data_IF_572257119050
#
_entry.id   IF_572257119050
#
_cell.length_a   1.000
_cell.length_b   1.000
_cell.length_c   1.000
_cell.angle_alpha   90.00
_cell.angle_beta   90.00
_cell.angle_gamma   90.00
#
_symmetry.space_group_name_H-M   'P 1'
#
loop_
_entity.id
_entity.type
_entity.pdbx_description
1 polymer ?
#
# COMPACT_ATOMS: atom_id res chain seq x y z
N UNK A 1 -9.32 -9.60 14.44
CA UNK A 1 -9.77 -9.54 13.25
C UNK A 1 -8.31 -9.06 12.16
N UNK A 2 -7.50 -8.43 12.29
CA UNK A 2 -6.30 -7.99 11.62
C UNK A 2 -5.68 -9.31 11.37
N UNK A 3 -5.49 -10.13 12.24
CA UNK A 3 -4.56 -12.07 11.81
C UNK A 3 -6.03 -12.59 10.79
N UNK A 4 -6.67 -12.35 10.97
CA UNK A 4 -7.40 -13.19 9.73
C UNK A 4 -7.75 -12.75 8.50
N UNK A 5 -7.75 -11.21 8.07
CA UNK A 5 -7.61 -10.67 7.31
C UNK A 5 -5.92 -10.92 6.63
N UNK A 6 -4.84 -11.13 7.81
CA UNK A 6 -3.54 -10.98 6.99
C UNK A 6 -3.75 -12.40 6.58
N UNK A 7 -4.10 -13.66 6.92
CA UNK A 7 -3.83 -14.83 6.85
C UNK A 7 -4.69 -15.17 5.58
N UNK A 8 -5.50 -14.58 5.40
CA UNK A 8 -6.62 -15.16 4.20
C UNK A 8 -5.80 -14.06 2.86
N UNK A 9 -4.96 -13.51 3.24
CA UNK A 9 -4.36 -12.48 2.27
C UNK A 9 -2.84 -13.17 1.88
N UNK A 10 -2.95 -14.33 2.69
CA UNK A 10 -1.55 -15.39 2.26
C UNK A 10 -2.47 -16.01 0.46
N UNK A 11 -3.58 -16.13 0.87
CA UNK A 11 -4.09 -16.73 -0.84
C UNK A 11 -3.97 -15.83 -1.81
N UNK A 12 -3.49 -15.01 -1.72
CA UNK A 12 -2.76 -13.87 -2.81
C UNK A 12 -1.54 -14.60 -3.28
N UNK A 13 -0.61 -15.52 -2.66
CA UNK A 13 0.31 -16.51 -3.00
C UNK A 13 0.20 -17.10 -4.06
N UNK A 14 -1.22 -17.55 -4.71
CA UNK A 14 -1.30 -18.35 -5.48
C UNK A 14 -0.88 -17.90 -6.88
N UNK A 15 -0.83 -15.98 -6.93
CA UNK A 15 -0.45 -15.44 -8.28
C UNK A 15 0.54 -15.82 -8.49
N UNK A 16 1.37 -16.03 -7.53
CA UNK A 16 3.04 -16.91 -7.36
C UNK A 16 3.14 -17.92 -7.46
N UNK A 17 2.12 -19.07 -7.50
CA UNK A 17 1.78 -20.46 -7.97
C UNK A 17 1.64 -20.15 -9.59
N UNK A 18 0.43 -19.23 -9.85
CA UNK A 18 0.36 -19.30 -11.10
C UNK A 18 1.32 -18.62 -12.34
N UNK A 19 2.00 -17.68 -11.83
CA UNK A 19 2.91 -17.12 -12.32
C UNK A 19 4.29 -18.14 -12.57
N UNK A 20 4.60 -19.26 -11.89
CA UNK A 20 5.67 -20.20 -11.73
C UNK A 20 4.87 -21.26 -13.20
N UNK A 21 3.36 -21.58 -12.70
CA UNK A 21 2.98 -22.21 -13.94
C UNK A 21 2.80 -21.54 -15.54
N UNK A 22 2.26 -20.67 -15.31
CA UNK A 22 2.84 -20.36 -16.68
C UNK A 22 3.77 -20.53 -17.49
N UNK A 23 5.12 -20.78 -16.30
CA UNK A 23 6.43 -20.97 -16.86
C UNK A 23 7.19 -19.97 -18.08
N UNK A 24 7.37 -19.14 -17.30
CA UNK A 24 8.25 -17.77 -18.02
C UNK A 24 9.43 -18.04 -18.27
N UNK A 25 9.68 -17.13 -18.99
CA UNK A 25 11.24 -17.66 -19.72
C UNK A 25 12.14 -17.20 -18.40
N UNK A 26 13.16 -17.67 -18.06
CA UNK A 26 13.82 -17.34 -17.00
C UNK A 26 15.14 -15.97 -17.52
N UNK A 27 15.00 -15.97 -18.63
CA UNK A 27 16.19 -15.29 -19.29
C UNK A 27 15.00 -13.41 -19.70
N UNK A 28 13.97 -13.93 -20.11
CA UNK A 28 13.38 -12.17 -20.28
C UNK A 28 13.01 -11.85 -18.64
N UNK A 29 12.30 -12.72 -17.69
CA UNK A 29 12.28 -12.24 -16.20
C UNK A 29 13.69 -11.83 -15.99
N UNK A 30 14.73 -12.27 -16.17
CA UNK A 30 16.25 -11.47 -15.12
C UNK A 30 16.32 -10.71 -15.93
N UNK A 31 15.94 -10.15 -17.67
CA UNK A 31 16.03 -9.11 -18.35
C UNK A 31 15.44 -7.57 -17.88
N UNK A 32 14.11 -8.06 -17.86
CA UNK A 32 12.79 -7.27 -17.44
C UNK A 32 13.43 -6.75 -15.30
N UNK A 33 13.80 -7.52 -14.92
CA UNK A 33 14.52 -7.38 -13.50
C UNK A 33 15.29 -5.59 -13.34
N UNK A 34 16.20 -5.84 -14.85
CA UNK A 34 16.83 -4.92 -15.15
C UNK A 34 16.32 -3.54 -15.57
N UNK A 35 16.39 -2.25 -14.46
CA UNK A 35 15.65 -1.13 -14.73
C UNK A 35 16.07 -0.37 -15.96
N UNK A 36 14.54 -0.30 -17.06
CA UNK A 36 15.48 0.18 -18.50
C UNK A 36 13.77 0.95 -19.16
N UNK A 37 14.66 2.00 -19.65
CA UNK A 37 13.15 2.85 -20.22
C UNK A 37 13.04 1.63 -21.77
N UNK A 38 12.09 1.67 -22.06
CA UNK A 38 10.69 1.18 -23.07
C UNK A 38 11.71 2.29 -24.40
N UNK A 39 11.68 1.82 -25.35
CA UNK A 39 12.13 2.89 -26.33
C UNK A 39 11.45 3.47 -27.12
N UNK A 40 9.87 2.75 -27.00
CA UNK A 40 8.87 3.12 -27.71
C UNK A 40 7.57 3.89 -26.44
N UNK A 41 8.03 4.20 -25.40
CA UNK A 41 7.03 4.39 -24.34
C UNK A 41 8.03 6.08 -24.14
N UNK A 42 7.27 7.01 -23.67
CA UNK A 42 7.55 8.38 -23.21
C UNK A 42 8.40 8.39 -22.06
N UNK A 43 9.54 8.98 -21.81
CA UNK A 43 10.35 8.87 -20.25
C UNK A 43 9.18 9.29 -19.08
N UNK A 44 8.26 10.35 -19.36
CA UNK A 44 7.75 9.83 -18.45
C UNK A 44 6.62 9.50 -17.90
N UNK A 45 6.27 8.86 -18.66
CA UNK A 45 5.22 7.51 -18.72
C UNK A 45 5.33 6.28 -17.72
N UNK A 46 7.12 6.37 -17.88
CA UNK A 46 7.65 5.34 -17.04
C UNK A 46 7.94 5.97 -16.03
N UNK A 47 8.26 7.06 -15.55
CA UNK A 47 9.02 7.54 -14.31
C UNK A 47 7.33 7.88 -13.26
N UNK A 48 6.05 7.93 -14.10
CA UNK A 48 4.84 8.54 -13.74
C UNK A 48 4.35 6.88 -12.78
N UNK A 49 4.74 5.70 -13.80
CA UNK A 49 4.12 4.49 -13.02
C UNK A 49 5.24 4.01 -12.05
N UNK A 50 6.58 5.15 -11.95
CA UNK A 50 7.61 4.46 -10.81
C UNK A 50 7.58 5.41 -9.91
N UNK A 51 6.80 6.11 -9.99
CA UNK A 51 6.00 6.84 -8.60
C UNK A 51 5.14 7.08 -8.34
N UNK A 52 4.00 6.36 -8.81
CA UNK A 52 2.73 5.76 -8.24
C UNK A 52 3.10 4.47 -7.27
N UNK A 53 4.47 3.41 -8.03
CA UNK A 53 4.45 2.20 -7.57
C UNK A 53 5.23 2.68 -5.91
N UNK A 54 5.93 3.58 -5.94
CA UNK A 54 6.43 4.49 -4.86
C UNK A 54 5.44 4.44 -3.72
N UNK A 55 4.00 5.33 -4.22
CA UNK A 55 3.34 6.11 -3.64
C UNK A 55 2.46 5.17 -3.27
N UNK A 56 1.91 3.91 -3.85
CA UNK A 56 1.35 2.71 -3.70
C UNK A 56 2.04 1.56 -2.76
N UNK A 57 3.47 1.63 -2.45
CA UNK A 57 4.04 1.35 -1.25
C UNK A 57 3.98 1.82 -0.11
N UNK A 58 3.80 2.99 -0.32
CA UNK A 58 3.94 3.70 0.84
C UNK A 58 3.20 4.38 1.44
N UNK A 59 1.90 4.24 2.53
CA UNK A 59 0.58 5.05 2.46
C UNK A 59 0.74 5.93 3.73
N UNK A 60 0.23 7.31 3.73
CA UNK A 60 0.22 7.93 4.62
C UNK A 60 -0.34 7.74 6.20
N UNK A 61 -1.39 6.59 5.67
CA UNK A 61 -2.53 6.50 6.59
C UNK A 61 -1.72 5.31 7.68
N UNK A 62 -0.63 4.58 7.03
CA UNK A 62 -0.20 3.27 8.31
C UNK A 62 0.61 4.25 9.46
N UNK A 63 0.84 5.79 8.80
CA UNK A 63 1.78 6.00 10.18
C UNK A 63 0.90 6.55 11.14
N UNK A 64 -0.69 6.93 10.91
CA UNK A 64 -1.71 7.12 11.88
C UNK A 64 -2.28 5.81 12.71
N UNK A 65 -2.24 4.90 11.72
CA UNK A 65 -2.86 3.47 12.14
C UNK A 65 -1.86 2.93 13.17
N UNK A 66 -1.01 2.53 12.51
CA UNK A 66 0.45 1.86 13.12
C UNK A 66 0.98 2.51 14.53
N UNK A 67 1.26 3.72 14.51
CA UNK A 67 1.23 4.57 15.35
C UNK A 67 -0.18 4.73 17.17
N UNK A 68 -0.89 4.75 16.41
CA UNK A 68 -2.23 4.54 17.35
C UNK A 68 -2.65 3.43 17.41
N UNK A 69 -2.61 2.36 17.29
CA UNK A 69 -2.46 0.99 17.29
C UNK A 69 -1.73 0.64 17.95
N UNK A 70 -0.21 0.21 18.06
CA UNK A 70 0.46 0.16 19.34
C UNK A 70 0.35 1.09 20.64
N UNK A 71 -0.27 2.29 20.48
CA UNK A 71 -0.80 2.69 21.74
C UNK A 71 -1.86 1.99 22.55
N UNK A 72 -2.89 1.84 21.39
CA UNK A 72 -3.92 0.10 21.94
C UNK A 72 -3.85 -0.68 22.71
N UNK A 73 -2.79 -1.30 21.98
CA UNK A 73 -2.47 -2.65 22.09
C UNK A 73 -1.09 -2.67 23.23
N UNK A 74 -1.21 -1.65 23.70
CA UNK A 74 -0.29 -1.30 24.82
C UNK A 74 1.59 -1.60 24.43
N UNK A 75 2.02 -2.04 23.36
CA UNK A 75 3.35 -1.67 22.79
C UNK A 75 4.07 -1.31 24.03
N UNK A 76 5.21 -2.17 24.07
CA UNK A 76 6.35 -1.75 25.20
C UNK A 76 7.83 -1.25 24.00
N UNK A 77 8.58 -1.49 24.68
CA UNK A 77 10.30 -0.97 24.35
C UNK A 77 10.61 -2.81 23.46
N UNK A 78 10.49 -3.30 24.65
CA UNK A 78 10.30 -4.87 24.10
C UNK A 78 9.55 -5.04 23.03
N UNK A 79 8.53 -4.84 22.71
CA UNK A 79 8.10 -5.12 21.44
C UNK A 79 8.48 -4.71 20.37
N UNK A 80 9.46 -3.84 20.18
CA UNK A 80 9.95 -2.83 19.09
C UNK A 80 10.70 -4.23 18.44
N UNK A 81 11.83 -4.83 18.86
CA UNK A 81 12.28 -5.94 18.46
C UNK A 81 11.47 -6.98 17.47
N UNK A 82 10.02 -7.16 17.55
CA UNK A 82 8.96 -8.23 17.39
C UNK A 82 8.56 -7.68 16.14
N UNK A 83 8.42 -6.17 16.39
CA UNK A 83 7.80 -5.07 15.14
C UNK A 83 8.78 -5.18 14.07
N UNK A 84 10.10 -5.22 14.59
CA UNK A 84 10.93 -4.90 13.24
C UNK A 84 11.19 -6.00 12.07
N UNK A 85 11.02 -7.26 13.11
CA UNK A 85 11.20 -8.55 12.30
C UNK A 85 9.74 -8.66 11.41
N UNK A 86 8.77 -8.76 12.13
CA UNK A 86 7.49 -8.40 11.48
C UNK A 86 7.39 -7.28 10.16
N UNK A 87 8.00 -6.38 10.17
CA UNK A 87 8.21 -5.34 9.20
C UNK A 87 9.60 -6.20 8.35
N UNK A 88 10.42 -6.52 8.56
CA UNK A 88 11.35 -7.30 7.93
C UNK A 88 11.25 -8.96 7.12
N UNK A 89 9.74 -8.94 7.72
CA UNK A 89 9.50 -10.50 6.59
C UNK A 89 8.02 -9.86 6.31
N UNK A 90 7.07 -9.32 7.06
CA UNK A 90 6.00 -8.69 5.87
C UNK A 90 6.22 -8.01 4.91
N UNK A 91 6.81 -6.95 4.82
CA UNK A 91 7.29 -6.33 3.80
C UNK A 91 7.81 -7.38 2.66
N UNK A 92 8.72 -7.68 2.42
CA UNK A 92 9.16 -8.68 1.28
C UNK A 92 8.16 -9.56 0.97
N UNK A 93 7.20 -10.20 1.88
CA UNK A 93 6.55 -10.87 1.33
C UNK A 93 5.38 -10.59 1.16
N UNK A 94 4.63 -9.58 1.15
CA UNK A 94 4.09 -8.43 0.41
C UNK A 94 4.68 -7.76 -0.96
N UNK A 95 5.73 -7.71 -1.06
CA UNK A 95 6.84 -7.08 -2.37
C UNK A 95 6.56 -8.33 -3.86
N UNK A 96 6.58 -9.84 -2.58
CA UNK A 96 6.67 -10.97 -3.49
C UNK A 96 5.60 -11.01 -4.44
N UNK A 97 4.18 -11.02 -3.47
CA UNK A 97 2.80 -10.80 -3.77
C UNK A 97 2.37 -10.45 -5.03
N UNK A 98 3.07 -8.68 -4.91
CA UNK A 98 3.19 -7.56 -6.05
C UNK A 98 3.87 -8.11 -7.12
N UNK A 99 4.85 -8.04 -6.98
CA UNK A 99 5.40 -8.51 -8.24
C UNK A 99 5.17 -10.10 -9.05
N UNK A 100 4.26 -11.03 -8.10
CA UNK A 100 3.54 -11.96 -9.05
C UNK A 100 2.64 -11.62 -9.20
N UNK A 101 1.68 -10.76 -8.32
CA UNK A 101 0.50 -10.55 -9.70
C UNK A 101 0.66 -9.55 -11.17
N UNK A 102 2.01 -8.63 -10.68
CA UNK A 102 2.45 -8.32 -12.05
C UNK A 102 3.14 -8.63 -12.93
N UNK A 103 3.99 -9.64 -12.61
CA UNK A 103 4.70 -10.70 -13.70
C UNK A 103 3.35 -11.76 -13.89
N UNK A 104 2.73 -11.95 -13.35
CA UNK A 104 1.60 -13.11 -13.74
C UNK A 104 0.72 -11.79 -14.91
N UNK A 105 0.51 -11.44 -14.82
CA UNK A 105 -0.51 -9.83 -15.80
C UNK A 105 0.52 -9.86 -16.88
N UNK A 106 1.90 -9.50 -16.90
CA UNK A 106 2.88 -9.09 -17.87
C UNK A 106 2.96 -10.11 -18.97
N UNK A 107 3.69 -11.64 -18.43
CA UNK A 107 3.13 -12.72 -18.77
C UNK A 107 1.94 -13.06 -20.24
N UNK A 108 1.21 -12.62 -19.05
CA UNK A 108 -0.46 -13.31 -19.72
C UNK A 108 -0.75 -12.47 -20.81
N UNK A 109 -0.76 -10.47 -20.69
CA UNK A 109 -1.34 -9.98 -21.73
C UNK A 109 -0.35 -8.88 -22.18
N UNK A 110 1.12 -9.27 -21.70
CA UNK A 110 1.95 -8.12 -22.91
C UNK A 110 2.35 -8.72 -24.01
N UNK A 111 2.35 -9.80 -24.50
CA UNK A 111 2.53 -10.78 -25.32
C UNK A 111 1.14 -10.27 -26.44
N UNK A 112 0.22 -10.24 -25.95
CA UNK A 112 -0.74 -9.62 -27.06
C UNK A 112 -1.51 -8.05 -26.78
N UNK A 113 -0.72 -7.42 -26.35
CA UNK A 113 -1.17 -5.60 -26.37
C UNK A 113 -1.80 -5.43 -25.96
N UNK A 114 -2.46 -6.55 -24.73
CA UNK A 114 -3.87 -6.44 -24.08
C UNK A 114 -3.78 -5.19 -22.45
N UNK A 115 -4.29 -4.43 -22.89
CA UNK A 115 -4.58 -3.41 -21.38
C UNK A 115 -5.48 -4.02 -20.35
N UNK A 116 -4.90 -3.95 -19.02
CA UNK A 116 -5.36 -4.52 -17.77
C UNK A 116 -6.27 -3.41 -17.36
N UNK A 117 -7.23 -2.88 -17.74
CA UNK A 117 -8.50 -2.29 -17.41
C UNK A 117 -9.48 -2.67 -15.90
N UNK A 118 -9.06 -3.50 -15.55
CA UNK A 118 -10.27 -4.00 -14.59
C UNK A 118 -9.93 -5.00 -13.41
N UNK A 119 -10.04 -5.14 -12.21
CA UNK A 119 -9.09 -5.96 -11.09
C UNK A 119 -9.52 -7.81 -11.76
N UNK A 120 -11.36 -7.40 -12.12
CA UNK A 120 -11.73 -8.94 -12.52
C UNK A 120 -10.34 -9.53 -13.90
N UNK A 121 -10.01 -8.49 -14.34
CA UNK A 121 -9.00 -9.16 -15.81
C UNK A 121 -8.07 -10.08 -14.91
N UNK A 122 -7.49 -9.71 -14.36
CA UNK A 122 -6.58 -10.39 -12.89
C UNK A 122 -6.77 -11.76 -13.06
N UNK A 123 -8.14 -11.95 -12.80
CA UNK A 123 -8.44 -13.88 -12.83
C UNK A 123 -8.27 -14.38 -13.93
N UNK A 124 -8.35 -13.93 -15.01
CA UNK A 124 -8.16 -14.34 -16.74
C UNK A 124 -6.44 -15.90 -16.42
N UNK A 125 -5.77 -14.83 -16.38
CA UNK A 125 -4.35 -16.02 -16.56
C UNK A 125 -4.56 -16.89 -15.07
N UNK A 126 -5.09 -16.54 -14.09
CA UNK A 126 -5.48 -17.79 -12.66
C UNK A 126 -5.88 -18.79 -13.52
N UNK A 127 -7.64 -18.15 -13.60
CA UNK A 127 -8.38 -19.23 -14.62
C UNK A 127 -8.16 -20.19 -15.45
N UNK A 128 -7.30 -20.11 -16.31
CA UNK A 128 -6.31 -20.79 -17.09
C UNK A 128 -5.16 -21.50 -16.85
N UNK A 129 -4.48 -21.29 -16.37
CA UNK A 129 -3.25 -21.96 -15.56
C UNK A 129 -3.50 -22.18 -14.60
N UNK A 130 -4.41 -22.09 -13.38
CA UNK A 130 -4.38 -22.43 -12.25
C UNK A 130 -5.98 -23.57 -11.80
N UNK A 131 -6.93 -23.01 -12.79
CA UNK A 131 -8.34 -23.69 -12.58
C UNK A 131 -9.41 -22.75 -11.60
N UNK A 132 -10.11 -23.32 -11.48
CA UNK A 132 -11.36 -23.25 -10.43
C UNK A 132 -11.08 -22.87 -9.22
N UNK A 133 -10.12 -23.68 -8.37
CA UNK A 133 -9.15 -23.74 -7.30
C UNK A 133 -8.35 -22.05 -7.04
N UNK A 134 -7.52 -21.98 -7.93
CA UNK A 134 -6.89 -20.88 -8.36
C UNK A 134 -7.62 -19.47 -8.45
N UNK A 135 -8.54 -19.74 -8.70
CA UNK A 135 -9.40 -18.14 -8.86
C UNK A 135 -10.08 -18.18 -7.67
N UNK A 136 -10.44 -19.46 -6.89
CA UNK A 136 -11.25 -19.17 -5.01
C UNK A 136 -10.07 -18.55 -4.64
N UNK A 137 -9.09 -18.97 -4.96
CA UNK A 137 -8.01 -18.67 -4.08
C UNK A 137 -7.74 -17.14 -4.47
N UNK A 138 -7.40 -16.64 -5.54
CA UNK A 138 -7.12 -15.19 -5.67
C UNK A 138 -8.77 -14.22 -5.06
N UNK A 139 -9.71 -14.63 -5.31
CA UNK A 139 -11.13 -14.12 -4.93
C UNK A 139 -10.74 -13.79 -3.41
N UNK A 140 -10.55 -14.94 -2.83
CA UNK A 140 -10.33 -15.09 -1.37
C UNK A 140 -9.21 -13.76 -0.84
N UNK A 141 -7.99 -14.16 -1.76
CA UNK A 141 -6.64 -13.31 -1.18
C UNK A 141 -7.05 -11.44 -1.25
N UNK A 142 -7.75 -11.36 -2.72
CA UNK A 142 -8.24 -10.05 -2.85
C UNK A 142 -9.18 -9.57 -1.98
N UNK A 143 -9.97 -10.40 -1.22
CA UNK A 143 -11.04 -10.10 -0.59
C UNK A 143 -10.53 -9.58 0.89
N UNK A 144 -9.53 -10.45 0.92
CA UNK A 144 -9.04 -10.37 2.25
C UNK A 144 -7.99 -8.79 2.40
N UNK A 145 -7.49 -8.64 1.30
CA UNK A 145 -6.59 -7.79 1.54
C UNK A 145 -6.98 -6.20 1.00
N UNK A 146 -7.94 -5.94 0.48
CA UNK A 146 -9.12 -4.52 0.20
C UNK A 146 -9.89 -4.78 1.14
N UNK A 147 -10.44 -5.81 2.09
CA UNK A 147 -11.59 -5.24 3.72
C UNK A 147 -10.24 -4.93 4.27
N UNK A 148 -8.79 -6.01 4.63
CA UNK A 148 -8.06 -5.17 5.46
C UNK A 148 -7.23 -3.46 5.28
N UNK A 149 -7.26 -3.23 4.08
CA UNK A 149 -6.36 -1.83 3.86
C UNK A 149 -7.94 -0.93 4.12
N UNK A 150 -8.99 -1.40 3.69
CA UNK A 150 -10.34 -0.53 3.68
C UNK A 150 -10.30 -0.15 5.07
N UNK A 151 -10.54 -1.35 6.30
CA UNK A 151 -10.61 -0.88 7.35
C UNK A 151 -9.50 -0.29 8.11
N UNK A 152 -8.48 -0.69 8.12
CA UNK A 152 -7.10 0.11 8.44
C UNK A 152 -7.25 2.05 7.98
N UNK A 153 -7.63 2.03 7.11
CA UNK A 153 -7.81 3.45 6.39
C UNK A 153 -8.93 4.48 7.10
N UNK A 154 -9.91 3.52 7.37
CA UNK A 154 -10.90 3.87 7.58
C UNK A 154 -10.53 4.28 9.49
N UNK A 155 -10.31 3.13 9.93
CA UNK A 155 -9.55 3.71 11.34
C UNK A 155 -8.21 5.21 11.23
N UNK A 156 -7.61 5.02 10.79
CA UNK A 156 -6.74 5.86 10.37
C UNK A 156 -7.22 7.36 10.22
N UNK A 157 -8.29 7.41 9.18
CA UNK A 157 -9.09 8.74 8.82
C UNK A 157 -9.57 8.92 10.43
N UNK A 158 -10.48 7.65 11.83
CA UNK A 158 -10.81 7.96 12.56
C UNK A 158 -9.91 8.55 13.68
N UNK A 159 -8.68 8.35 13.74
CA UNK A 159 -7.42 8.66 14.82
C UNK A 159 -6.85 9.71 14.52
N UNK A 160 -6.83 10.11 13.04
CA UNK A 160 -6.36 11.81 12.55
C UNK A 160 -7.71 12.70 13.19
N UNK A 161 -8.40 12.12 12.97
CA UNK A 161 -9.78 13.74 13.43
C UNK A 161 -10.02 13.37 14.51
N UNK A 162 -10.01 12.19 15.62
CA UNK A 162 -9.87 12.38 16.97
C UNK A 162 -8.90 12.99 17.62
N UNK A 163 -7.53 12.60 17.15
CA UNK A 163 -6.21 13.13 17.47
C UNK A 163 -5.99 14.67 17.33
N UNK A 164 -6.99 15.43 16.62
CA UNK A 164 -6.89 16.46 16.08
C UNK A 164 -7.72 17.59 17.12
N UNK A 165 -8.56 16.95 17.19
CA UNK A 165 -9.68 17.62 17.98
C UNK A 165 -9.78 17.09 19.44
N UNK A 166 -8.77 16.62 19.87
CA UNK A 166 -8.53 16.00 21.22
C UNK A 166 -9.52 15.25 21.56
N UNK A 167 -10.25 14.12 21.15
CA UNK A 167 -11.35 13.34 21.62
C UNK A 167 -11.18 12.45 22.09
N UNK A 168 -11.92 11.28 22.30
CA UNK A 168 -11.49 10.27 23.09
C UNK A 168 -11.49 9.33 22.02
N UNK A 169 -10.64 8.62 21.28
CA UNK A 169 -10.39 7.83 20.51
C UNK A 169 -10.10 6.14 20.67
N UNK A 170 -10.32 4.94 19.92
CA UNK A 170 -9.95 3.73 20.27
C UNK A 170 -10.81 2.96 19.79
N UNK A 171 -10.50 2.00 18.66
CA UNK A 171 -10.95 1.04 18.08
C UNK A 171 -11.59 -0.05 19.10
N UNK A 172 -10.70 -0.28 20.37
CA UNK A 172 -10.83 -1.05 21.61
C UNK A 172 -12.10 -0.68 22.37
N UNK A 173 -12.16 0.95 22.84
CA UNK A 173 -13.04 1.13 23.49
C UNK A 173 -14.43 1.00 22.97
N UNK A 174 -15.52 0.88 23.72
CA UNK A 174 -16.92 0.44 23.58
C UNK A 174 -17.08 1.73 22.86
N UNK A 175 -17.92 1.44 21.84
CA UNK A 175 -18.56 2.80 20.98
C UNK A 175 -19.36 4.31 21.77
N UNK A 176 -20.47 3.80 22.85
CA UNK A 176 -20.68 4.35 24.01
C UNK A 176 -19.39 6.03 23.95
N UNK A 177 -18.72 5.01 24.59
CA UNK A 177 -17.34 5.85 25.53
C UNK A 177 -16.38 6.51 24.38
N UNK A 178 -16.72 5.99 22.64
CA UNK A 178 -15.74 7.05 21.88
C UNK A 178 -16.65 7.42 20.98
N UNK A 179 -17.82 7.78 20.76
CA UNK A 179 -18.96 8.00 20.11
C UNK A 179 -18.13 9.03 18.69
N UNK A 180 -17.20 9.84 18.95
CA UNK A 180 -17.25 10.50 17.71
C UNK A 180 -16.65 9.87 17.21
N UNK A 181 -15.31 9.10 17.80
CA UNK A 181 -14.55 8.50 16.78
C UNK A 181 -15.48 7.32 15.51
N UNK A 182 -16.32 6.94 16.73
CA UNK A 182 -16.81 5.87 15.73
C UNK A 182 -17.83 6.10 14.68
N UNK A 183 -18.47 7.03 14.96
CA UNK A 183 -19.08 7.82 13.86
C UNK A 183 -18.24 8.33 12.79
N UNK A 184 -16.93 8.66 13.29
CA UNK A 184 -16.40 9.15 11.63
C UNK A 184 -15.42 7.54 10.75
N UNK A 185 -15.46 6.70 11.94
CA UNK A 185 -14.91 5.43 11.29
C UNK A 185 -16.08 5.19 10.32
N UNK A 186 -16.96 5.46 10.64
CA UNK A 186 -18.49 4.45 10.22
C UNK A 186 -18.62 5.81 8.94
N UNK A 187 -18.84 7.18 9.25
CA UNK A 187 -19.03 8.20 8.02
C UNK A 187 -17.93 7.77 7.23
N UNK A 188 -16.50 7.16 7.46
CA UNK A 188 -15.76 7.35 5.95
C UNK A 188 -16.46 5.67 5.34
N UNK A 189 -16.47 4.61 5.99
CA UNK A 189 -16.88 3.27 5.43
C UNK A 189 -18.22 3.80 4.39
N UNK A 190 -18.66 4.21 5.13
CA UNK A 190 -20.16 5.06 4.40
C UNK A 190 -20.06 5.59 3.33
N UNK A 191 -19.29 6.58 2.96
CA UNK A 191 -19.02 7.84 2.05
C UNK A 191 -17.94 6.98 1.19
N UNK A 192 -16.76 6.01 1.42
CA UNK A 192 -16.22 5.37 0.66
C UNK A 192 -17.49 4.27 -0.52
N UNK A 193 -18.43 3.45 0.32
CA UNK A 193 -19.47 2.79 -0.40
C UNK A 193 -20.37 3.61 -1.47
N UNK A 194 -20.77 5.35 -0.90
CA UNK A 194 -21.76 5.76 -1.92
C UNK A 194 -20.98 5.99 -3.22
N UNK A 195 -19.99 6.92 -2.58
CA UNK A 195 -18.74 6.92 -3.61
C UNK A 195 -18.74 6.26 -5.04
N UNK A 196 -18.66 4.38 -4.23
CA UNK A 196 -18.40 3.44 -5.77
C UNK A 196 -19.91 3.38 -6.13
N UNK A 197 -20.83 3.52 -5.56
CA UNK A 197 -22.37 3.62 -5.91
C UNK A 197 -22.66 4.68 -7.38
N UNK A 198 -21.96 5.78 -7.22
CA UNK A 198 -21.78 6.57 -8.51
C UNK A 198 -21.25 6.13 -9.63
N UNK A 199 -20.80 4.67 -9.75
CA UNK A 199 -20.33 4.31 -10.91
C UNK A 199 -19.23 4.76 -11.81
N UNK A 200 -18.25 5.75 -10.59
CA UNK A 200 -17.05 6.06 -10.78
C UNK A 200 -15.90 4.85 -11.07
N UNK A 201 -14.79 4.75 -12.09
CA UNK A 201 -14.11 4.06 -12.23
C UNK A 201 -13.38 3.71 -10.71
N UNK A 202 -13.10 2.45 -10.51
CA UNK A 202 -12.28 2.04 -9.37
C UNK A 202 -10.52 2.10 -9.58
N UNK A 203 -10.34 1.67 -10.94
CA UNK A 203 -8.63 1.72 -11.39
C UNK A 203 -8.10 3.41 -11.43
N UNK A 204 -9.37 3.95 -11.77
CA UNK A 204 -9.19 5.44 -12.15
C UNK A 204 -8.90 6.03 -10.20
N UNK A 205 -10.01 5.96 -9.20
CA UNK A 205 -9.97 6.04 -8.02
C UNK A 205 -8.70 5.73 -7.43
N UNK A 206 -8.13 4.51 -7.50
CA UNK A 206 -6.98 3.94 -7.16
C UNK A 206 -5.73 4.60 -7.39
N UNK A 207 -5.54 5.00 -8.62
CA UNK A 207 -4.51 5.59 -9.32
C UNK A 207 -4.26 7.17 -8.78
N UNK A 208 -5.54 7.99 -9.13
CA UNK A 208 -5.05 9.21 -7.97
C UNK A 208 -5.34 9.33 -6.92
N UNK A 209 -5.79 8.15 -6.28
CA UNK A 209 -5.59 8.01 -4.54
C UNK A 209 -3.87 7.55 -4.57
N UNK A 210 -3.68 6.81 -5.21
CA UNK A 210 -1.58 6.61 -5.15
C UNK A 210 -1.05 7.75 -5.53
N UNK A 211 -1.17 8.85 -6.16
CA UNK A 211 -0.57 10.14 -6.71
C UNK A 211 -0.53 11.35 -5.19
N UNK A 212 -1.95 11.07 -5.17
CA UNK A 212 -2.14 11.84 -3.66
C UNK A 212 -1.23 11.35 -2.73
N UNK A 213 -1.31 9.98 -2.23
CA UNK A 213 -0.34 9.57 -1.46
C UNK A 213 0.63 9.79 -1.44
N UNK A 214 1.65 9.76 -2.45
CA UNK A 214 2.64 10.11 -2.76
C UNK A 214 3.59 11.46 -2.23
N UNK A 215 2.17 12.68 -2.88
CA UNK A 215 2.61 13.84 -2.45
C UNK A 215 2.18 14.29 -0.71
N UNK A 216 1.13 13.27 -0.06
CA UNK A 216 1.08 13.41 1.30
C UNK A 216 2.08 12.80 1.93
N UNK A 217 3.20 11.99 1.64
CA UNK A 217 4.07 11.17 2.31
C UNK A 217 5.71 12.30 3.21
N UNK A 218 5.90 13.27 2.63
CA UNK A 218 6.69 14.03 3.10
C UNK A 218 5.95 14.68 3.92
N UNK A 219 4.80 15.13 4.67
CA UNK A 219 3.87 15.79 5.30
C UNK A 219 4.09 14.96 6.73
N UNK A 220 3.91 13.36 5.93
CA UNK A 220 3.89 12.50 7.24
C UNK A 220 5.00 11.76 7.73
N UNK A 221 5.94 11.74 6.84
CA UNK A 221 7.41 11.06 7.05
C UNK A 221 8.57 11.89 7.99
N UNK A 222 8.46 13.79 7.29
CA UNK A 222 9.41 14.61 7.90
C UNK A 222 9.12 14.84 9.60
N UNK A 223 7.56 15.14 9.96
CA UNK A 223 7.53 14.99 11.37
C UNK A 223 7.87 13.43 12.20
N UNK A 224 7.84 12.29 11.72
CA UNK A 224 8.07 11.43 12.43
C UNK A 224 9.81 11.54 12.37
N UNK A 225 10.48 11.77 11.36
CA UNK A 225 11.78 11.57 11.43
C UNK A 225 12.75 12.54 12.01
N UNK A 226 11.72 13.93 12.45
CA UNK A 226 12.56 14.92 13.29
C UNK A 226 12.25 14.37 14.79
N UNK A 227 10.74 13.53 15.35
CA UNK A 227 10.74 13.24 16.50
C UNK A 227 11.61 12.25 16.59
N UNK A 228 11.86 10.90 16.38
CA UNK A 228 12.84 9.69 15.96
C UNK A 228 14.01 10.81 16.02
N UNK A 229 14.27 11.28 15.74
CA UNK A 229 15.85 12.04 15.90
C UNK A 229 15.97 13.26 17.60
N UNK A 230 15.11 13.27 17.83
CA UNK A 230 14.63 14.46 19.20
C UNK A 230 14.86 13.34 20.23
N UNK A 231 15.98 13.61 21.07
CA UNK A 231 16.70 13.57 22.60
C UNK A 231 15.50 13.73 23.64
N UNK A 232 14.86 14.76 23.29
CA UNK A 232 13.63 15.36 24.72
C UNK A 232 12.70 14.20 24.58
N UNK A 233 12.59 13.59 23.56
CA UNK A 233 11.10 13.09 23.20
C UNK A 233 11.85 11.53 23.35
N UNK A 234 12.38 11.14 22.96
CA UNK A 234 12.99 9.74 22.14
C UNK A 234 13.55 8.96 23.66
N UNK A 235 14.88 10.05 24.77
CA UNK A 235 15.56 9.70 24.98
C UNK A 235 16.58 9.28 24.64
N UNK A 236 16.54 7.82 25.57
CA UNK A 236 17.46 6.45 25.27
C UNK A 236 16.98 5.97 23.96
N UNK A 237 16.22 5.99 23.12
CA UNK A 237 15.61 5.98 22.39
C UNK A 237 15.92 6.31 20.75
N UNK A 238 16.78 7.46 20.99
CA UNK A 238 16.91 7.94 19.20
C UNK A 238 17.88 7.55 19.11
N UNK A 239 16.91 7.82 17.49
CA UNK A 239 17.79 7.64 16.27
C UNK A 239 19.13 7.92 16.64
N UNK A 240 19.94 7.03 16.13
CA UNK A 240 21.33 6.95 15.67
C UNK A 240 22.05 7.59 14.39
N UNK A 241 23.11 7.84 14.19
CA UNK A 241 23.51 8.21 13.22
C UNK A 241 23.14 7.98 11.89
N UNK A 242 23.37 6.09 11.71
CA UNK A 242 23.04 5.67 10.54
C UNK A 242 22.01 5.92 10.41
N UNK A 243 20.75 5.46 11.35
CA UNK A 243 19.01 5.96 10.95
C UNK A 243 18.82 7.08 10.67
N UNK A 244 19.94 8.14 11.33
CA UNK A 244 18.97 9.72 10.38
C UNK A 244 19.47 9.89 9.39
N UNK A 245 20.78 9.50 9.02
CA UNK A 245 21.32 9.32 7.57
C UNK A 245 20.60 8.61 6.59
N UNK A 246 20.25 7.37 6.51
CA UNK A 246 19.15 6.61 5.75
C UNK A 246 17.89 7.64 5.51
N UNK A 247 17.15 7.62 6.37
CA UNK A 247 16.02 8.47 6.95
C UNK A 247 16.26 9.68 6.45
N UNK A 248 17.07 10.83 6.25
CA UNK A 248 16.85 11.79 5.45
C UNK A 248 17.66 11.43 4.03
N UNK A 249 18.33 10.72 3.73
CA UNK A 249 18.34 10.59 2.05
C UNK A 249 17.29 9.57 1.70
N UNK A 250 16.44 8.69 2.63
CA UNK A 250 14.26 8.65 1.89
C UNK A 250 13.77 9.32 1.74
N UNK A 251 13.77 10.60 3.27
CA UNK A 251 13.31 11.86 3.31
C UNK A 251 13.27 12.38 1.39
N UNK A 252 14.50 12.48 0.75
CA UNK A 252 14.89 12.77 -0.36
C UNK A 252 14.14 12.50 -1.36
N UNK A 253 14.10 11.01 -1.30
CA UNK A 253 13.58 10.57 -2.72
C UNK A 253 12.03 10.42 -2.25
N UNK A 254 11.42 10.53 -0.96
CA UNK A 254 9.87 10.66 -0.76
C UNK A 254 9.71 12.23 -1.48
N UNK A 255 10.67 12.78 -0.92
CA UNK A 255 10.19 14.77 -1.41
C UNK A 255 10.43 14.52 -3.06
N UNK A 256 11.27 13.73 -4.10
CA UNK A 256 11.15 14.22 -5.15
C UNK A 256 10.23 13.38 -5.80
N UNK A 257 10.24 12.28 -5.21
CA UNK A 257 8.86 11.30 -6.00
C UNK A 257 7.49 12.29 -5.45
N UNK A 258 7.34 13.18 -4.42
CA UNK A 258 6.10 13.88 -4.58
C UNK A 258 5.81 15.00 -5.69
N UNK A 259 7.13 15.66 -5.19
CA UNK A 259 6.77 17.01 -6.66
C UNK A 259 6.82 16.61 -8.06
N UNK A 260 7.57 15.09 -8.10
CA UNK A 260 7.19 15.20 -9.53
C UNK A 260 5.77 14.28 -9.85
N UNK A 261 4.97 13.78 -8.54
CA UNK A 261 3.73 12.76 -9.00
C UNK A 261 2.82 14.07 -9.74
N UNK A 262 2.66 15.65 -9.46
CA UNK A 262 1.87 15.92 -10.26
C UNK A 262 2.08 16.66 -11.58
N UNK A 263 3.14 17.07 -11.55
CA UNK A 263 3.13 17.06 -13.04
C UNK A 263 3.46 15.96 -13.99
N UNK A 264 4.35 14.93 -13.47
CA UNK A 264 4.07 13.52 -14.35
C UNK A 264 2.86 12.76 -14.38
N UNK A 265 1.79 13.20 -13.75
CA UNK A 265 0.31 13.13 -14.01
C UNK A 265 -0.29 13.89 -15.01
N UNK A 266 -0.10 14.81 -15.28
CA UNK A 266 -0.39 16.19 -15.96
C UNK A 266 0.21 16.03 -17.64
N UNK A 267 1.52 15.51 -17.27
CA UNK A 267 2.26 15.27 -18.61
C UNK A 267 1.48 14.08 -19.43
N UNK A 268 1.22 12.77 -18.25
CA UNK A 268 1.03 11.38 -19.30
C UNK A 268 -0.29 11.29 -19.24
N UNK A 269 -1.45 12.22 -18.42
CA UNK A 269 -2.70 12.06 -18.85
C UNK A 269 -3.27 11.08 -17.86
N UNK A 270 -2.70 11.01 -16.80
CA UNK A 270 -2.34 9.61 -15.75
C UNK A 270 -2.02 8.34 -16.11
N UNK A 271 -1.03 8.30 -17.39
CA UNK A 271 -0.82 7.21 -17.47
C UNK A 271 -0.97 6.75 -19.13
N UNK A 272 -1.89 7.40 -19.72
CA UNK A 272 -2.40 7.65 -21.48
C UNK A 272 -1.35 7.31 -22.32
#
# INVERSE_FOLDING_TARGET
MQNVTGLLGLALMVFAVVFFVLSPSPGEVAADLVPRLPADEAAPVYWYYAVALFGAAMTPYEVFFFSSGGIEDGWTAHDVRRMRINVFIGFPLGAIGSLAIMGTSAVAFAPSEIDVDSLSSLLIPVAEAGGQLAVAFAIVGVLAATVGASLETALSTGYAVAQYSGWTWGAARRPRDAARFHVVVLAAIVVGALVLMTGVDPVAVTEYSVVFSAIALPLTYLPILVVAGDRDYMGAHVNGWWANAVGTVFLGIVVVASVAAIPLMIMTGAGR
#
